data_IF_712015818280
#
_entry.id   IF_712015818280
#
_cell.length_a   1.000
_cell.length_b   1.000
_cell.length_c   1.000
_cell.angle_alpha   90.00
_cell.angle_beta   90.00
_cell.angle_gamma   90.00
#
_symmetry.space_group_name_H-M   'P 1'
#
loop_
_entity.id
_entity.type
_entity.pdbx_description
1 polymer ?
#
# COMPACT_ATOMS: atom_id res chain seq x y z
N UNK A 1 0.49 4.73 -3.21
CA UNK A 1 0.72 3.58 -3.44
C UNK A 1 2.22 3.35 -4.41
N UNK A 2 3.20 2.76 -4.25
CA UNK A 2 3.97 2.27 -5.05
C UNK A 2 4.41 0.62 -4.61
N UNK A 3 4.68 -0.14 -6.09
CA UNK A 3 4.87 -1.67 -5.86
C UNK A 3 6.59 -1.76 -6.65
N UNK A 4 7.27 -2.49 -6.05
CA UNK A 4 8.23 -2.33 -6.91
C UNK A 4 8.43 -3.66 -7.64
N UNK A 5 8.74 -3.62 -8.92
CA UNK A 5 8.16 -5.14 -9.76
C UNK A 5 10.31 -5.42 -10.25
N UNK A 6 10.05 -6.69 -10.55
CA UNK A 6 11.54 -6.97 -11.02
C UNK A 6 12.15 -6.29 -12.33
N UNK A 7 13.17 -5.56 -12.37
CA UNK A 7 14.47 -5.41 -13.44
C UNK A 7 12.89 -4.54 -14.53
N UNK A 8 11.92 -3.88 -13.68
CA UNK A 8 10.76 -3.53 -14.76
C UNK A 8 10.45 -2.22 -13.94
N UNK A 9 9.98 -1.32 -14.54
CA UNK A 9 9.27 0.37 -13.73
C UNK A 9 8.45 -0.04 -12.61
N UNK A 10 8.48 0.38 -11.05
CA UNK A 10 7.46 0.70 -9.96
C UNK A 10 5.97 0.45 -10.75
N UNK A 11 5.23 -0.32 -10.51
CA UNK A 11 3.46 0.08 -10.62
C UNK A 11 3.16 1.17 -9.71
N UNK A 12 2.35 2.43 -10.10
CA UNK A 12 1.90 3.46 -9.45
C UNK A 12 0.44 2.88 -8.91
N UNK A 13 -0.50 3.07 -7.87
CA UNK A 13 -1.85 2.98 -7.60
C UNK A 13 -2.04 4.32 -6.71
N UNK A 14 -3.12 5.03 -7.27
CA UNK A 14 -3.83 5.87 -6.25
C UNK A 14 -5.48 5.76 -6.41
N UNK A 15 -5.32 5.94 -5.25
CA UNK A 15 -6.67 5.70 -4.41
C UNK A 15 -6.92 6.97 -4.17
N UNK A 16 -8.53 7.16 -5.04
CA UNK A 16 -9.30 8.59 -4.01
C UNK A 16 -10.57 7.71 -3.13
N UNK A 17 -10.49 7.07 -1.99
CA UNK A 17 -11.53 6.79 -1.44
C UNK A 17 -12.71 8.03 -0.99
N UNK A 18 -13.57 7.32 -0.67
CA UNK A 18 -14.86 8.47 -0.48
C UNK A 18 -14.59 8.36 1.27
N UNK A 19 -16.20 9.01 1.89
CA UNK A 19 -16.44 8.67 2.92
C UNK A 19 -17.21 7.62 3.76
N UNK A 20 -16.28 7.09 4.52
CA UNK A 20 -17.05 5.29 4.45
C UNK A 20 -16.14 4.36 3.82
N UNK A 21 -15.52 4.60 3.23
CA UNK A 21 -14.84 3.60 2.18
C UNK A 21 -13.39 3.46 3.05
N UNK A 22 -12.83 2.02 3.64
CA UNK A 22 -11.90 1.44 4.18
C UNK A 22 -10.91 1.09 2.66
N UNK A 23 -9.71 0.91 3.34
CA UNK A 23 -8.58 0.52 2.48
C UNK A 23 -7.86 -0.20 3.08
N UNK A 24 -7.88 -1.38 2.84
CA UNK A 24 -6.69 -2.51 3.78
C UNK A 24 -5.38 -2.98 2.38
N UNK A 25 -4.22 -2.75 3.07
CA UNK A 25 -3.09 -3.20 1.97
C UNK A 25 -1.46 -3.31 2.73
N UNK A 26 -0.62 -3.97 2.75
CA UNK A 26 0.27 -4.81 3.06
C UNK A 26 1.30 -3.45 3.45
N UNK A 27 1.57 -3.33 4.80
CA UNK A 27 2.03 -2.03 5.18
C UNK A 27 4.20 -2.20 4.71
N UNK A 28 4.85 -3.45 4.52
CA UNK A 28 5.83 -3.36 4.34
C UNK A 28 6.17 -4.34 2.53
N UNK A 29 5.75 -5.60 2.25
CA UNK A 29 5.74 -6.25 1.24
C UNK A 29 4.50 -6.70 0.84
N UNK A 30 4.22 -7.07 -0.28
CA UNK A 30 3.00 -8.08 -0.46
C UNK A 30 3.26 -8.88 -1.42
N UNK A 31 3.03 -10.75 -1.01
CA UNK A 31 3.46 -11.52 -1.59
C UNK A 31 2.79 -11.60 -3.20
N UNK A 32 3.60 -11.84 -4.08
CA UNK A 32 2.98 -11.95 -5.56
C UNK A 32 3.85 -13.33 -5.99
N UNK A 33 2.67 -13.92 -7.24
CA UNK A 33 2.71 -14.62 -7.70
C UNK A 33 4.08 -14.84 -8.82
N UNK A 34 5.32 -15.68 -8.73
CA UNK A 34 5.87 -15.13 -9.74
C UNK A 34 6.13 -16.97 -10.87
N UNK A 35 6.48 -17.24 -11.75
CA UNK A 35 6.70 -18.24 -12.50
C UNK A 35 8.12 -19.55 -11.57
N UNK A 36 8.24 -19.11 -10.37
CA UNK A 36 9.12 -19.91 -9.80
C UNK A 36 8.29 -20.17 -7.89
N UNK A 37 7.27 -19.71 -8.01
CA UNK A 37 6.68 -19.54 -6.60
C UNK A 37 6.26 -18.06 -6.44
N UNK A 38 6.08 -17.73 -4.91
CA UNK A 38 5.73 -16.39 -4.24
C UNK A 38 7.05 -15.93 -3.72
N UNK A 39 6.93 -14.55 -4.42
CA UNK A 39 8.12 -13.24 -4.52
C UNK A 39 7.51 -11.83 -3.10
N UNK A 40 8.19 -11.50 -2.10
CA UNK A 40 8.46 -10.28 -1.84
C UNK A 40 8.38 -9.13 -2.62
N UNK A 41 7.05 -8.24 -3.21
CA UNK A 41 7.06 -7.46 -4.00
C UNK A 41 7.11 -5.96 -2.77
N UNK A 42 8.31 -5.08 -2.64
CA UNK A 42 8.20 -3.96 -1.83
C UNK A 42 7.42 -3.46 -2.37
N UNK A 43 6.22 -2.56 -1.33
CA UNK A 43 5.12 -2.19 -0.63
C UNK A 43 5.26 -0.28 -0.26
N UNK A 44 5.60 0.83 -1.19
CA UNK A 44 5.30 1.97 -0.58
C UNK A 44 4.17 2.37 -0.67
N UNK A 45 3.97 3.09 0.82
CA UNK A 45 2.80 4.27 0.65
C UNK A 45 2.66 5.57 1.21
N UNK A 46 1.84 6.05 0.70
CA UNK A 46 2.05 7.66 1.18
C UNK A 46 0.66 8.29 0.42
N UNK A 47 0.47 9.65 1.41
CA UNK A 47 -0.63 10.50 0.98
C UNK A 47 0.04 11.36 0.47
N UNK A 48 -1.31 11.91 -0.60
CA UNK A 48 -1.08 12.73 -1.31
C UNK A 48 -1.23 14.56 -0.61
N UNK A 49 -0.68 15.83 -0.81
CA UNK A 49 -0.97 16.88 -0.18
C UNK A 49 -1.97 17.49 -0.47
N UNK A 50 -2.70 17.89 0.53
CA UNK A 50 -4.12 18.66 0.46
C UNK A 50 -4.46 19.57 -0.32
N UNK A 51 -4.40 20.34 -1.31
CA UNK A 51 -4.29 21.68 -2.21
C UNK A 51 -5.66 22.72 -1.53
N UNK A 52 -6.64 22.13 -0.96
CA UNK A 52 -7.68 22.63 -0.17
C UNK A 52 -8.75 21.67 0.64
N UNK A 53 -9.49 22.64 1.56
CA UNK A 53 -9.87 21.46 2.37
C UNK A 53 -9.43 20.84 3.45
N UNK A 54 -10.29 19.92 3.77
CA UNK A 54 -9.34 18.94 5.28
C UNK A 54 -9.75 17.71 4.60
N UNK A 55 -8.84 16.68 5.21
CA UNK A 55 -9.20 15.50 5.47
C UNK A 55 -8.81 14.84 6.28
N UNK A 56 -9.62 13.43 6.79
CA UNK A 56 -9.50 13.06 8.29
C UNK A 56 -10.03 11.93 7.82
N UNK A 57 -8.62 11.15 8.52
CA UNK A 57 -8.27 9.28 8.53
C UNK A 57 -8.45 8.46 9.89
N UNK A 58 -8.70 7.25 9.89
CA UNK A 58 -8.78 6.32 11.27
C UNK A 58 -7.29 5.59 10.66
N UNK A 59 -5.93 5.75 10.51
CA UNK A 59 -5.68 4.62 10.61
C UNK A 59 -5.27 3.19 11.67
N UNK A 60 -4.91 1.78 11.04
CA UNK A 60 -5.16 0.89 12.05
C UNK A 60 -3.86 -0.03 11.58
N UNK A 61 -2.51 -0.03 12.56
CA UNK A 61 -1.52 -0.62 12.07
C UNK A 61 -1.64 -2.01 12.80
N UNK A 62 -1.29 -3.16 12.48
CA UNK A 62 -1.69 -4.18 12.67
C UNK A 62 -0.30 -4.86 12.85
N UNK A 63 0.27 -5.24 13.87
CA UNK A 63 2.05 -5.56 14.12
C UNK A 63 2.00 -7.37 14.51
N UNK A 64 3.16 -7.73 14.01
CA UNK A 64 3.29 -9.10 14.34
C UNK A 64 3.77 -9.07 15.70
N UNK A 65 2.75 -9.37 16.46
CA UNK A 65 2.92 -9.52 18.12
C UNK A 65 4.03 -10.63 17.91
N UNK A 66 5.20 -10.86 18.50
CA UNK A 66 6.24 -11.68 19.00
C UNK A 66 5.70 -11.72 20.67
N UNK A 67 5.10 -13.09 20.82
CA UNK A 67 4.99 -13.03 22.28
C UNK A 67 5.97 -13.28 23.02
#
# INVERSE_FOLDING_TARGET
MTQSTPRTQSKVTVLKPKQGDMILFTTNFRPIQGAKGYYRAQMKHGVSEILSGERHTLGIIFHDATS
#
